data_IF_052376365588
#
_entry.id   IF_052376365588
#
_cell.length_a   1.000
_cell.length_b   1.000
_cell.length_c   1.000
_cell.angle_alpha   90.00
_cell.angle_beta   90.00
_cell.angle_gamma   90.00
#
_symmetry.space_group_name_H-M   'P 1'
#
loop_
_entity.id
_entity.type
_entity.pdbx_description
1 polymer ?
#
# COMPACT_ATOMS: atom_id res chain seq x y z
N UNK A 1 11.40 -21.53 -1.51
CA UNK A 1 10.71 -21.57 -2.93
C UNK A 1 9.62 -20.22 -3.41
N UNK A 2 8.78 -20.19 -4.36
CA UNK A 2 8.04 -18.94 -4.89
C UNK A 2 6.57 -19.77 -4.06
N UNK A 3 5.91 -18.58 -3.45
CA UNK A 3 4.43 -19.01 -2.96
C UNK A 3 3.50 -18.72 -4.13
N UNK A 4 2.93 -19.76 -4.14
CA UNK A 4 1.59 -19.66 -5.66
C UNK A 4 1.11 -18.77 -5.51
N UNK A 5 0.36 -18.36 -6.43
CA UNK A 5 -0.57 -17.19 -6.55
C UNK A 5 -2.13 -17.17 -6.33
N UNK A 6 -2.49 -18.68 -6.28
CA UNK A 6 -3.48 -19.04 -5.73
C UNK A 6 -3.24 -19.14 -3.72
N UNK A 7 -2.75 -19.12 -3.46
CA UNK A 7 -2.26 -19.42 -1.62
C UNK A 7 -2.26 -17.69 -1.08
N UNK A 8 -1.44 -16.62 -2.09
CA UNK A 8 -1.55 -15.48 -2.01
C UNK A 8 -3.18 -14.98 -2.02
N UNK A 9 -4.22 -15.58 -2.81
CA UNK A 9 -4.96 -15.14 -3.36
C UNK A 9 -6.50 -15.21 -2.06
N UNK A 10 -6.01 -16.98 -1.81
CA UNK A 10 -6.68 -16.72 -0.55
C UNK A 10 -6.47 -16.38 0.84
N UNK A 11 -5.16 -15.73 0.81
CA UNK A 11 -4.76 -15.47 2.22
C UNK A 11 -5.67 -13.71 2.36
N UNK A 12 -5.77 -13.23 0.81
CA UNK A 12 -5.79 -12.05 0.63
C UNK A 12 -7.59 -12.25 0.98
N UNK A 13 -8.50 -13.27 0.51
CA UNK A 13 -10.07 -13.48 1.00
C UNK A 13 -10.12 -13.72 2.54
N UNK A 14 -8.49 -14.35 3.05
CA UNK A 14 -9.23 -14.49 4.23
C UNK A 14 -9.01 -13.64 5.19
N UNK A 15 -8.09 -12.35 4.64
CA UNK A 15 -8.24 -11.10 5.57
C UNK A 15 -9.37 -10.21 4.92
N UNK A 16 -9.47 -10.09 3.61
CA UNK A 16 -10.78 -9.63 3.67
C UNK A 16 -11.94 -9.46 4.08
N UNK A 17 -12.24 -10.80 4.24
CA UNK A 17 -13.20 -11.46 5.09
C UNK A 17 -13.49 -10.66 6.60
N UNK A 18 -12.22 -11.24 7.20
CA UNK A 18 -12.28 -10.74 8.84
C UNK A 18 -12.77 -9.24 8.80
N UNK A 19 -12.01 -8.51 7.85
CA UNK A 19 -12.07 -7.03 8.00
C UNK A 19 -13.55 -6.47 7.29
N UNK A 20 -14.04 -7.35 6.89
CA UNK A 20 -15.27 -6.59 6.38
C UNK A 20 -16.44 -7.19 7.12
N UNK A 21 -16.16 -8.55 7.72
CA UNK A 21 -17.46 -9.14 8.36
C UNK A 21 -17.67 -8.18 9.64
N UNK A 22 -16.26 -7.51 9.61
CA UNK A 22 -16.29 -6.25 11.08
C UNK A 22 -16.81 -4.48 11.07
N UNK A 23 -17.08 -4.37 9.23
CA UNK A 23 -17.87 -3.20 9.08
C UNK A 23 -15.73 -2.42 8.72
N UNK A 24 -14.69 -2.79 8.86
CA UNK A 24 -13.53 -2.61 8.43
C UNK A 24 -13.29 -2.03 7.09
N UNK A 25 -13.49 -0.53 6.96
CA UNK A 25 -12.72 -0.56 5.79
C UNK A 25 -11.40 -0.55 5.17
N UNK A 26 -10.91 -1.37 4.34
CA UNK A 26 -9.49 -1.87 4.14
C UNK A 26 -9.36 -2.11 2.02
N UNK A 27 -8.24 -2.28 2.18
CA UNK A 27 -7.62 -2.35 0.27
C UNK A 27 -6.70 -3.10 0.54
N UNK A 28 -6.63 -4.11 -0.34
CA UNK A 28 -5.55 -4.45 -0.90
C UNK A 28 -4.35 -3.66 -2.27
N UNK A 29 -3.10 -3.70 -1.90
CA UNK A 29 -2.55 -3.21 -3.09
C UNK A 29 -1.46 -4.06 -2.84
N UNK A 30 -0.20 -3.50 -3.81
CA UNK A 30 1.21 -3.76 -3.68
C UNK A 30 1.14 -4.57 -4.86
N UNK A 31 2.38 -5.63 -4.72
CA UNK A 31 2.71 -6.50 -5.77
C UNK A 31 0.83 -7.92 -6.32
N UNK A 32 0.85 -7.97 -5.40
CA UNK A 32 -0.93 -9.00 -5.52
C UNK A 32 -1.85 -8.53 -6.49
N UNK A 33 -1.75 -7.13 -5.98
CA UNK A 33 -3.49 -6.15 -6.51
C UNK A 33 -3.19 -5.58 -7.92
N UNK A 34 -1.39 -5.33 -8.37
CA UNK A 34 -1.29 -5.55 -10.04
C UNK A 34 -1.26 -6.71 -10.34
N UNK A 35 -0.90 -8.10 -10.00
CA UNK A 35 -1.36 -9.28 -10.17
C UNK A 35 -2.95 -9.89 -10.96
N UNK A 36 -3.59 -9.00 -9.55
CA UNK A 36 -5.33 -9.49 -9.82
C UNK A 36 -5.55 -8.21 -10.97
N UNK A 37 -5.00 -7.05 -11.28
CA UNK A 37 -4.85 -6.13 -12.07
C UNK A 37 -4.55 -6.56 -13.44
N UNK A 38 -3.84 -7.62 -13.85
CA UNK A 38 -3.75 -8.24 -14.84
C UNK A 38 -2.26 -8.18 -15.08
N UNK A 39 -1.13 -7.62 -14.61
CA UNK A 39 0.25 -7.87 -14.07
C UNK A 39 0.87 -8.83 -13.82
N UNK A 40 2.10 -9.45 -14.32
CA UNK A 40 3.12 -10.76 -14.42
C UNK A 40 3.83 -10.43 -13.56
N UNK A 41 3.99 -10.26 -12.56
CA UNK A 41 5.59 -10.49 -11.47
C UNK A 41 4.96 -11.58 -10.22
N UNK A 42 6.42 -11.91 -10.01
CA UNK A 42 6.11 -12.10 -8.61
C UNK A 42 5.88 -11.52 -7.04
N UNK A 43 5.50 -12.15 -6.64
CA UNK A 43 5.24 -11.56 -5.00
C UNK A 43 4.63 -12.45 -4.13
N UNK A 44 5.46 -12.45 -2.83
CA UNK A 44 5.88 -12.90 -1.68
C UNK A 44 4.46 -12.54 -0.67
N UNK A 45 3.78 -11.64 -0.66
CA UNK A 45 2.95 -11.13 0.05
C UNK A 45 1.84 -10.41 -0.10
N UNK A 46 0.86 -10.43 1.18
CA UNK A 46 0.05 -9.48 0.67
C UNK A 46 -0.15 -8.38 1.46
N UNK A 47 0.17 -7.09 0.78
CA UNK A 47 -0.08 -5.84 1.27
C UNK A 47 -1.51 -5.22 1.69
N UNK A 48 -1.49 -4.20 2.55
CA UNK A 48 -3.34 -4.35 2.47
C UNK A 48 -3.22 -3.36 3.57
N UNK A 49 -4.15 -1.67 3.45
CA UNK A 49 -4.10 -0.41 4.11
C UNK A 49 -5.84 -0.67 5.03
N UNK A 50 -5.77 -0.34 6.33
CA UNK A 50 -6.56 -0.97 7.04
C UNK A 50 -7.60 0.43 7.85
N UNK A 51 -8.47 0.48 7.80
CA UNK A 51 -9.38 1.43 8.44
C UNK A 51 -8.95 1.40 10.89
N UNK A 52 -8.36 0.91 10.75
CA UNK A 52 -8.06 -0.21 12.34
C UNK A 52 -6.85 0.33 13.19
N UNK A 53 -6.91 0.44 14.25
CA UNK A 53 -5.64 0.85 14.79
C UNK A 53 -4.91 -0.86 15.13
N UNK A 54 -3.81 -0.26 15.46
CA UNK A 54 -2.92 -1.51 15.71
C UNK A 54 -3.47 -2.82 16.56
N UNK A 55 -3.59 -2.12 18.35
CA UNK A 55 -4.42 -2.76 19.23
C UNK A 55 -5.54 -3.72 18.97
N UNK A 56 -6.28 -2.87 18.59
CA UNK A 56 -7.66 -3.38 18.13
C UNK A 56 -7.40 -4.26 16.74
N UNK A 57 -7.04 -4.30 15.80
CA UNK A 57 -6.52 -5.23 14.93
C UNK A 57 -5.58 -6.43 15.75
N UNK A 58 -5.17 -5.91 16.81
CA UNK A 58 -4.35 -7.43 17.54
C UNK A 58 -5.50 -8.13 18.18
N UNK A 59 -6.23 -7.30 18.77
CA UNK A 59 -7.48 -8.09 19.83
C UNK A 59 -8.34 -9.13 18.75
N UNK A 60 -8.69 -8.24 17.47
CA UNK A 60 -9.65 -8.92 16.31
C UNK A 60 -9.04 -10.39 15.89
N UNK A 61 -7.73 -10.14 15.71
CA UNK A 61 -6.82 -11.51 15.31
C UNK A 61 -6.17 -12.55 16.18
N UNK A 62 -6.41 -12.01 17.53
CA UNK A 62 -6.53 -12.93 18.62
C UNK A 62 -6.96 -14.65 18.57
N UNK A 63 -6.13 -15.50 18.71
CA UNK A 63 -6.73 -16.89 18.61
C UNK A 63 -7.46 -17.46 17.61
N UNK A 64 -7.59 -16.55 16.12
CA UNK A 64 -7.74 -16.85 15.21
C UNK A 64 -7.09 -18.07 14.46
N UNK A 65 -7.61 -19.10 13.96
CA UNK A 65 -6.98 -20.25 13.21
C UNK A 65 -5.85 -20.00 12.21
N UNK A 66 -5.06 -20.67 12.11
CA UNK A 66 -4.08 -20.43 10.88
C UNK A 66 -3.55 -18.82 10.71
N UNK A 67 -3.82 -17.69 11.86
CA UNK A 67 -3.26 -16.59 11.83
C UNK A 67 -1.91 -16.27 13.20
N UNK A 68 -1.04 -16.19 12.84
CA UNK A 68 0.27 -15.83 14.32
C UNK A 68 0.59 -14.45 13.72
N UNK A 69 0.34 -13.73 14.86
CA UNK A 69 0.97 -12.24 15.09
C UNK A 69 2.40 -12.05 14.98
N UNK A 70 3.19 -11.23 14.21
CA UNK A 70 4.81 -10.98 14.34
C UNK A 70 5.00 -10.12 14.74
N UNK A 71 5.62 -9.98 15.84
CA UNK A 71 5.59 -9.00 17.15
C UNK A 71 6.56 -7.69 16.45
N UNK A 72 6.28 -6.16 16.71
CA UNK A 72 7.05 -5.59 15.71
C UNK A 72 6.84 -3.85 16.58
N UNK A 73 7.73 -3.17 16.66
CA UNK A 73 7.75 -1.58 16.77
C UNK A 73 6.87 -0.75 16.38
N UNK A 74 6.61 -0.78 15.14
CA UNK A 74 6.19 0.21 14.49
C UNK A 74 4.85 0.07 14.75
N UNK A 75 4.14 1.28 15.22
CA UNK A 75 2.72 1.36 15.56
C UNK A 75 1.64 1.79 14.00
N UNK A 76 2.48 1.63 12.97
CA UNK A 76 1.63 2.34 11.56
C UNK A 76 1.56 0.40 10.78
N UNK A 77 2.09 -0.65 11.09
CA UNK A 77 2.32 -1.52 10.62
C UNK A 77 1.89 -2.92 11.51
N UNK A 78 1.30 -3.69 11.05
CA UNK A 78 0.70 -5.16 11.81
C UNK A 78 0.74 -6.66 10.80
N UNK A 79 2.34 -6.85 10.56
CA UNK A 79 2.35 -8.37 9.76
C UNK A 79 1.91 -9.66 11.08
N UNK A 80 1.50 -10.35 9.72
CA UNK A 80 0.89 -11.85 10.22
C UNK A 80 1.38 -12.61 9.20
N UNK A 81 1.80 -13.83 10.12
CA UNK A 81 1.62 -15.20 8.75
C UNK A 81 -0.05 -15.57 8.42
N UNK A 82 -0.09 -16.38 7.56
CA UNK A 82 -1.29 -16.59 7.20
C UNK A 82 -1.13 -18.05 6.78
N UNK A 83 -1.83 -19.17 7.80
CA UNK A 83 -1.55 -20.37 7.28
C UNK A 83 -3.00 -21.41 7.50
N UNK A 84 -3.96 -21.95 6.64
CA UNK A 84 -5.02 -22.63 6.59
C UNK A 84 -5.03 -24.49 7.40
N UNK A 85 -3.71 -24.54 6.73
CA UNK A 85 -2.75 -25.69 7.06
C UNK A 85 -1.81 -26.10 6.87
N UNK A 86 -0.84 -25.44 7.44
CA UNK A 86 0.43 -25.65 7.69
C UNK A 86 1.27 -25.94 6.00
N UNK A 87 0.93 -25.72 5.15
CA UNK A 87 1.46 -26.04 4.08
C UNK A 87 2.14 -25.04 3.87
N UNK A 88 1.91 -24.00 3.60
CA UNK A 88 3.08 -22.44 3.36
C UNK A 88 2.48 -21.66 3.67
N UNK A 89 3.13 -20.46 5.20
CA UNK A 89 2.62 -19.47 5.35
C UNK A 89 2.75 -18.30 4.46
N UNK A 90 1.57 -17.32 4.18
CA UNK A 90 1.31 -16.47 3.93
C UNK A 90 1.97 -15.03 4.69
N UNK A 91 2.76 -14.69 4.61
CA UNK A 91 3.20 -12.93 4.67
C UNK A 91 2.04 -11.80 4.42
N UNK A 92 0.92 -11.46 5.34
CA UNK A 92 0.06 -10.58 4.64
C UNK A 92 0.72 -9.26 6.25
N UNK A 93 1.09 -8.30 5.50
CA UNK A 93 1.76 -6.92 5.78
C UNK A 93 0.45 -5.74 6.01
N UNK A 94 -0.32 -5.53 6.79
CA UNK A 94 -1.33 -4.24 7.30
C UNK A 94 -0.81 -3.27 7.18
N UNK A 95 -0.99 -2.44 6.74
CA UNK A 95 -0.70 -0.93 6.70
C UNK A 95 -1.77 -0.43 7.88
N UNK A 96 -1.79 0.88 8.68
CA UNK A 96 -2.64 0.92 9.89
C UNK A 96 -2.20 2.97 9.43
N UNK A 97 -3.46 3.19 8.72
CA UNK A 97 -3.39 5.06 8.55
C UNK A 97 -2.65 5.95 8.49
N UNK A 98 -2.80 6.71 8.67
CA UNK A 98 -1.68 7.62 8.27
C UNK A 98 -1.11 8.40 9.32
N UNK A 99 0.23 8.45 9.61
CA UNK A 99 1.07 8.37 10.76
C UNK A 99 1.60 9.68 9.94
N UNK A 100 1.48 10.42 9.04
CA UNK A 100 2.41 11.51 8.73
C UNK A 100 1.88 13.03 10.03
N UNK A 101 0.81 13.25 10.50
CA UNK A 101 0.69 13.87 11.62
C UNK A 101 1.52 13.68 13.15
N UNK A 102 1.70 12.09 12.91
CA UNK A 102 2.67 11.85 14.22
C UNK A 102 3.88 11.94 14.51
N UNK A 103 4.76 11.63 13.66
CA UNK A 103 5.81 11.78 13.81
C UNK A 103 6.71 12.95 14.86
N UNK A 104 6.07 14.48 14.58
CA UNK A 104 6.46 15.27 15.24
C UNK A 104 5.41 15.49 16.51
N UNK A 105 4.31 14.77 16.75
CA UNK A 105 3.32 14.93 18.10
C UNK A 105 4.24 13.89 18.90
N UNK A 106 4.42 12.45 18.19
CA UNK A 106 4.97 11.06 19.12
C UNK A 106 6.10 11.99 20.42
N UNK A 107 7.32 12.81 19.88
CA UNK A 107 8.00 12.84 20.89
C UNK A 107 7.72 13.90 21.90
N UNK A 108 6.55 14.73 21.43
CA UNK A 108 5.71 15.37 22.07
C UNK A 108 5.27 14.95 23.32
N UNK A 109 4.17 13.72 22.94
CA UNK A 109 2.88 13.27 23.79
C UNK A 109 3.63 12.27 24.77
N UNK A 110 4.68 11.27 24.11
CA UNK A 110 6.02 10.76 25.14
C UNK A 110 6.20 11.55 26.29
N UNK A 111 6.71 12.72 25.69
CA UNK A 111 7.26 13.85 26.97
C UNK A 111 6.72 14.01 28.18
N UNK A 112 4.83 14.46 27.69
CA UNK A 112 3.71 14.71 28.44
C UNK A 112 3.11 13.83 29.71
N UNK A 113 3.33 12.47 29.05
CA UNK A 113 2.98 10.67 29.46
C UNK A 113 1.78 10.73 28.91
N UNK A 114 0.98 10.97 27.88
CA UNK A 114 0.04 11.13 27.07
C UNK A 114 0.14 9.20 27.18
N UNK A 115 -0.99 8.70 27.15
CA UNK A 115 -1.16 6.84 26.68
C UNK A 115 -1.71 6.83 25.54
N UNK A 116 -2.71 8.24 24.89
CA UNK A 116 -3.33 7.34 23.66
C UNK A 116 -2.00 7.46 22.37
N UNK A 117 -2.59 6.26 21.70
CA UNK A 117 -1.48 5.70 20.30
C UNK A 117 -1.83 6.64 19.62
N UNK A 118 -1.27 7.12 18.73
CA UNK A 118 -1.19 7.83 17.45
C UNK A 118 -1.71 7.01 16.04
N UNK A 119 -1.28 5.71 16.37
CA UNK A 119 -2.19 4.49 15.52
C UNK A 119 -3.67 3.68 16.22
N UNK A 120 -3.91 4.74 16.49
CA UNK A 120 -5.76 4.65 16.85
C UNK A 120 -6.32 4.64 15.86
N UNK A 121 -7.52 3.69 15.84
CA UNK A 121 -8.67 3.28 14.76
C UNK A 121 -9.19 4.74 14.29
N UNK A 122 -9.08 5.60 15.09
CA UNK A 122 -9.55 7.26 14.62
C UNK A 122 -9.18 7.98 13.36
N UNK A 123 -7.41 7.53 13.83
CA UNK A 123 -6.47 8.18 12.74
C UNK A 123 -6.71 7.70 11.41
N UNK A 124 -6.99 5.64 11.69
CA UNK A 124 -6.49 4.98 10.90
C UNK A 124 -7.95 5.37 9.47
N UNK A 125 -9.13 5.50 10.46
CA UNK A 125 -10.61 5.64 9.65
C UNK A 125 -10.52 7.44 8.65
N UNK A 126 -9.73 8.21 9.57
CA UNK A 126 -9.75 9.47 8.84
C UNK A 126 -8.66 9.11 7.62
N UNK A 127 -7.61 8.62 8.06
CA UNK A 127 -7.14 8.29 6.32
C UNK A 127 -7.92 7.60 5.09
N UNK A 128 -7.86 6.54 5.84
CA UNK A 128 -8.56 5.53 4.88
C UNK A 128 -10.38 6.14 4.48
N UNK A 129 -10.44 7.33 4.72
CA UNK A 129 -11.36 8.24 3.89
C UNK A 129 -11.25 8.96 2.77
N UNK A 130 -9.92 9.23 2.19
CA UNK A 130 -9.96 9.62 1.26
C UNK A 130 -9.26 8.59 0.37
N UNK A 131 -8.85 7.76 0.77
CA UNK A 131 -8.99 6.13 -0.13
C UNK A 131 -9.52 5.33 -0.62
N UNK A 132 -9.82 5.55 -1.87
CA UNK A 132 -11.03 4.66 -2.35
C UNK A 132 -10.96 3.07 -2.45
N UNK A 133 -11.87 2.16 -2.74
CA UNK A 133 -11.63 0.99 -2.70
C UNK A 133 -13.01 0.19 -3.85
N UNK A 134 -12.35 -0.33 -4.84
CA UNK A 134 -13.32 -1.22 -5.36
C UNK A 134 -13.03 -2.67 -4.73
N UNK A 135 -14.82 -3.43 -5.13
CA UNK A 135 -14.14 -4.92 -5.04
C UNK A 135 -14.31 -6.24 -6.18
N UNK A 136 -13.19 -6.50 -5.90
CA UNK A 136 -13.00 -7.56 -6.61
C UNK A 136 -13.76 -8.83 -6.18
N UNK A 137 -13.75 -10.48 -7.46
CA UNK A 137 -14.15 -11.41 -7.10
C UNK A 137 -12.93 -12.25 -7.64
N UNK A 138 -12.77 -13.14 -6.21
CA UNK A 138 -10.94 -13.99 -6.23
C UNK A 138 -12.23 -15.32 -6.20
N UNK A 139 -11.87 -16.26 -6.97
CA UNK A 139 -12.95 -17.61 -6.58
C UNK A 139 -14.38 -17.46 -6.03
N UNK A 140 -14.96 -16.63 -6.40
CA UNK A 140 -16.34 -15.84 -6.20
C UNK A 140 -16.31 -15.31 -5.05
N UNK A 141 -15.14 -15.02 -4.02
CA UNK A 141 -15.43 -14.54 -2.65
C UNK A 141 -14.79 -12.99 -3.04
N UNK A 142 -15.82 -12.02 -2.42
CA UNK A 142 -15.24 -10.69 -2.50
C UNK A 142 -14.00 -9.88 -2.07
N UNK A 143 -13.03 -9.62 -2.82
CA UNK A 143 -12.27 -8.53 -1.75
C UNK A 143 -11.95 -7.51 -1.87
N UNK A 144 -11.76 -6.77 -1.08
CA UNK A 144 -11.15 -5.27 -0.94
C UNK A 144 -10.03 -5.41 -1.39
N UNK A 145 -10.12 -4.34 -3.14
CA UNK A 145 -8.94 -3.64 -3.48
C UNK A 145 -8.61 -2.69 -3.21
N UNK A 146 -7.19 -1.64 -3.27
CA UNK A 146 -7.22 -0.08 -3.07
C UNK A 146 -7.92 0.42 -4.68
N UNK A 147 -8.55 1.35 -5.45
CA UNK A 147 -8.79 1.67 -6.08
C UNK A 147 -7.60 2.14 -7.54
N UNK A 148 -7.45 1.81 -8.43
CA UNK A 148 -6.61 1.63 -9.48
C UNK A 148 -5.60 3.24 -9.28
N UNK A 149 -6.78 4.42 -8.91
CA UNK A 149 -5.88 5.73 -8.97
C UNK A 149 -4.85 5.79 -7.48
N UNK A 150 -5.27 5.06 -6.34
CA UNK A 150 -4.22 4.68 -4.73
C UNK A 150 -3.09 3.85 -5.08
N UNK A 151 -3.18 2.66 -6.01
CA UNK A 151 -2.60 1.56 -6.42
C UNK A 151 -1.31 2.58 -6.98
N UNK A 152 -1.73 2.89 -7.84
CA UNK A 152 -1.20 3.65 -9.26
C UNK A 152 0.12 4.98 -8.43
N UNK A 153 -0.67 5.66 -7.52
CA UNK A 153 -0.38 6.39 -6.03
C UNK A 153 1.37 5.85 -5.70
N UNK A 154 0.79 5.03 -4.98
CA UNK A 154 1.64 3.99 -3.88
C UNK A 154 3.01 3.47 -4.78
N UNK A 155 2.73 2.61 -5.99
CA UNK A 155 3.19 2.19 -7.23
C UNK A 155 4.47 3.62 -7.60
N UNK A 156 4.09 4.35 -7.67
CA UNK A 156 4.89 5.86 -8.45
C UNK A 156 6.21 6.12 -7.09
N UNK A 157 5.20 6.68 -6.25
CA UNK A 157 5.80 6.35 -4.88
C UNK A 157 7.02 5.75 -4.43
N UNK A 158 6.88 4.43 -4.32
CA UNK A 158 7.92 3.44 -4.59
C UNK A 158 8.87 3.09 -5.08
N UNK A 159 8.59 3.42 -6.87
CA UNK A 159 9.48 3.92 -7.68
C UNK A 159 10.56 4.91 -7.56
N UNK A 160 9.54 6.21 -6.49
CA UNK A 160 10.57 7.45 -6.49
C UNK A 160 11.33 7.48 -5.46
N UNK A 161 11.15 6.19 -4.48
CA UNK A 161 12.39 5.81 -3.16
C UNK A 161 13.20 5.24 -3.29
N UNK A 162 12.75 4.10 -4.31
CA UNK A 162 13.60 2.98 -4.37
C UNK A 162 13.94 2.10 -5.96
N UNK A 163 15.26 1.70 -6.14
CA UNK A 163 15.32 1.27 -7.80
C UNK A 163 15.29 -0.31 -7.73
N UNK A 164 14.02 -0.63 -7.86
CA UNK A 164 13.98 -1.95 -8.52
C UNK A 164 12.95 -2.35 -9.34
N UNK A 165 13.22 -3.25 -10.79
CA UNK A 165 13.12 -3.51 -11.88
C UNK A 165 11.49 -3.60 -11.65
N UNK A 166 10.66 -4.03 -10.71
CA UNK A 166 9.34 -4.53 -10.82
C UNK A 166 8.85 -3.05 -10.55
N UNK A 167 9.31 -2.05 -9.76
CA UNK A 167 8.64 -0.48 -9.25
C UNK A 167 8.21 -0.37 -10.93
N UNK A 168 9.04 0.16 -11.86
CA UNK A 168 8.76 0.59 -13.38
C UNK A 168 8.15 -0.39 -14.11
N UNK A 169 8.54 -1.44 -14.47
CA UNK A 169 6.86 -2.69 -14.83
C UNK A 169 5.73 -2.34 -14.40
N UNK A 170 5.39 -2.23 -13.02
CA UNK A 170 4.22 -2.09 -12.68
C UNK A 170 3.60 -0.79 -12.87
N UNK A 171 4.83 0.50 -12.89
CA UNK A 171 3.87 1.56 -13.88
C UNK A 171 3.73 1.80 -15.08
N UNK A 172 4.25 0.66 -16.08
CA UNK A 172 4.15 0.52 -17.28
C UNK A 172 2.71 -0.06 -17.47
N UNK A 173 3.06 -1.20 -17.02
CA UNK A 173 1.72 -2.09 -16.78
C UNK A 173 0.10 -0.83 -16.53
N UNK A 174 0.21 -0.54 -15.25
CA UNK A 174 -0.70 0.23 -15.26
C UNK A 174 -1.44 1.32 -16.13
N UNK A 175 0.01 2.38 -16.20
CA UNK A 175 0.06 3.35 -17.60
C UNK A 175 -1.27 2.94 -18.93
N UNK A 176 -0.13 1.45 -19.34
CA UNK A 176 -0.45 0.90 -20.68
C UNK A 176 -2.30 0.17 -20.43
N UNK A 177 -2.66 0.02 -19.57
CA UNK A 177 -4.09 -0.68 -19.14
C UNK A 177 -5.35 0.08 -18.83
N UNK A 178 -4.46 1.14 -17.70
CA UNK A 178 -5.63 1.89 -17.12
C UNK A 178 -5.60 3.45 -17.13
N UNK A 179 -4.85 4.03 -18.26
CA UNK A 179 -4.82 5.52 -18.71
C UNK A 179 -6.12 5.94 -18.87
N UNK A 180 -7.02 5.40 -19.25
CA UNK A 180 -8.67 6.50 -18.91
C UNK A 180 -8.91 6.15 -17.52
N UNK A 181 -8.48 5.33 -16.82
CA UNK A 181 -8.94 5.84 -15.47
C UNK A 181 -7.96 6.21 -14.58
N UNK A 182 -6.51 7.07 -15.18
CA UNK A 182 -5.65 7.92 -14.36
C UNK A 182 -5.88 9.02 -14.83
N UNK A 183 -6.09 8.96 -16.38
CA UNK A 183 -6.30 10.81 -16.95
C UNK A 183 -6.68 11.78 -15.94
N UNK A 184 -8.16 11.41 -15.48
CA UNK A 184 -8.82 12.35 -14.69
C UNK A 184 -8.89 12.67 -13.39
N UNK A 185 -7.44 11.80 -13.03
CA UNK A 185 -6.51 11.92 -11.63
C UNK A 185 -5.08 12.68 -11.87
N UNK A 186 -4.71 13.29 -13.09
CA UNK A 186 -3.50 13.62 -13.37
C UNK A 186 -2.85 14.92 -12.97
N UNK A 187 -3.90 15.63 -12.67
CA UNK A 187 -3.77 16.65 -11.63
C UNK A 187 -3.37 16.28 -9.86
N UNK A 188 -3.99 15.16 -9.77
CA UNK A 188 -3.94 14.93 -8.36
C UNK A 188 -2.55 14.28 -8.00
N UNK A 189 -1.99 14.26 -9.10
CA UNK A 189 -0.54 12.99 -8.83
C UNK A 189 0.66 14.02 -8.26
N UNK A 190 1.57 13.17 -7.24
CA UNK A 190 2.56 14.13 -6.87
C UNK A 190 3.61 13.99 -7.75
N UNK A 191 4.11 15.44 -8.51
CA UNK A 191 4.65 15.93 -9.19
C UNK A 191 6.00 15.24 -8.49
N UNK A 192 6.37 15.78 -7.44
CA UNK A 192 7.78 15.12 -6.93
C UNK A 192 8.21 13.70 -7.03
N UNK A 193 7.34 12.97 -6.81
CA UNK A 193 7.80 11.85 -6.94
C UNK A 193 7.49 11.11 -8.36
N UNK A 194 6.82 11.57 -9.07
CA UNK A 194 6.96 12.09 -10.77
C UNK A 194 8.08 12.15 -11.44
N UNK A 195 9.02 13.22 -10.98
CA UNK A 195 10.86 13.65 -11.14
C UNK A 195 11.43 12.81 -10.75
N UNK A 196 11.08 12.45 -9.34
CA UNK A 196 12.22 11.24 -8.76
C UNK A 196 12.12 9.94 -9.47
N UNK A 197 11.03 9.40 -9.97
CA UNK A 197 10.42 8.48 -11.07
C UNK A 197 11.27 8.33 -12.11
N UNK A 198 11.28 9.34 -12.46
CA UNK A 198 11.66 9.81 -14.17
C UNK A 198 13.16 9.38 -14.47
N UNK A 199 13.91 10.54 -13.32
CA UNK A 199 15.00 10.47 -13.22
C UNK A 199 16.02 9.21 -12.86
N UNK A 200 15.33 7.89 -12.05
CA UNK A 200 15.45 6.73 -11.59
C UNK A 200 14.86 5.90 -13.44
N UNK A 201 14.24 6.25 -13.77
CA UNK A 201 13.21 5.49 -14.85
C UNK A 201 13.02 6.49 -16.07
N UNK A 202 14.19 7.21 -16.91
CA UNK A 202 13.50 7.69 -17.99
C UNK A 202 12.67 7.31 -18.54
N UNK A 203 12.77 5.90 -19.06
CA UNK A 203 11.22 5.13 -20.13
C UNK A 203 9.79 5.84 -19.23
N UNK A 204 9.91 5.86 -18.39
CA UNK A 204 8.33 6.63 -17.72
C UNK A 204 7.53 7.87 -18.17
N UNK A 205 8.76 8.60 -19.02
CA UNK A 205 8.37 10.03 -18.62
C UNK A 205 7.40 9.88 -20.31
N UNK A 206 7.43 9.27 -21.43
CA UNK A 206 6.23 9.07 -22.24
C UNK A 206 4.75 8.49 -21.79
N UNK A 207 5.23 8.09 -21.30
CA UNK A 207 3.45 6.91 -20.43
C UNK A 207 3.21 8.07 -20.03
N UNK A 208 4.01 8.10 -18.77
CA UNK A 208 2.97 9.27 -17.60
C UNK A 208 2.75 10.75 -18.36
N UNK A 209 3.08 11.36 -19.27
CA UNK A 209 2.98 11.91 -20.30
C UNK A 209 1.52 11.94 -20.75
N UNK A 210 1.62 10.96 -21.48
CA UNK A 210 0.23 10.22 -22.54
C UNK A 210 -1.27 10.14 -21.43
N UNK A 211 -0.75 10.10 -20.42
CA UNK A 211 -2.29 10.29 -19.62
C UNK A 211 -2.36 11.69 -18.56
N UNK A 212 -1.72 12.53 -19.08
CA UNK A 212 -1.74 13.94 -18.62
C UNK A 212 -1.04 15.07 -17.52
N UNK A 213 -0.12 13.70 -17.46
CA UNK A 213 0.95 14.14 -15.74
C UNK A 213 1.65 15.11 -16.47
N UNK A 214 2.07 16.71 -16.15
CA UNK A 214 3.18 17.54 -16.38
C UNK A 214 4.14 17.46 -16.21
N UNK A 215 5.30 15.78 -17.01
CA UNK A 215 6.87 15.53 -16.20
C UNK A 215 7.41 16.68 -16.46
N UNK A 216 7.18 17.86 -17.57
CA UNK A 216 8.08 18.99 -17.41
C UNK A 216 8.32 19.31 -16.20
N UNK A 217 7.23 19.98 -15.30
CA UNK A 217 7.28 20.66 -14.55
C UNK A 217 7.68 19.30 -13.60
N UNK A 218 7.62 18.12 -13.24
CA UNK A 218 7.89 17.63 -12.24
C UNK A 218 9.18 17.25 -12.60
N UNK A 219 9.53 17.11 -13.78
CA UNK A 219 11.88 17.20 -13.66
C UNK A 219 12.72 18.35 -13.44
N UNK A 220 11.69 19.55 -13.51
CA UNK A 220 12.24 21.30 -12.67
C UNK A 220 12.10 21.18 -11.06
N UNK A 221 11.31 20.70 -10.86
CA UNK A 221 10.86 20.23 -9.07
C UNK A 221 11.95 19.64 -8.47
N UNK A 222 13.06 20.51 -7.67
CA UNK A 222 13.83 20.05 -7.15
C UNK A 222 13.40 19.08 -5.70
N UNK A 223 14.37 17.80 -6.33
CA UNK A 223 14.26 16.99 -4.95
C UNK A 223 15.48 16.35 -4.29
N UNK A 224 15.47 16.79 -3.13
CA UNK A 224 16.09 15.68 -2.73
C UNK A 224 17.32 14.67 -2.83
N UNK A 225 18.55 14.28 -3.11
CA UNK A 225 18.90 13.77 -3.84
C UNK A 225 18.57 12.41 -4.07
N UNK A 226 18.31 11.27 -4.44
CA UNK A 226 17.54 9.87 -4.66
C UNK A 226 18.67 9.54 -3.93
N UNK A 227 18.42 9.41 -2.69
CA UNK A 227 19.15 8.30 -1.85
C UNK A 227 19.25 6.84 -2.11
N UNK A 228 20.50 6.38 -2.42
CA UNK A 228 20.26 4.79 -2.56
C UNK A 228 19.89 4.14 -1.58
N UNK A 229 20.22 4.69 -0.02
CA UNK A 229 19.28 3.89 1.22
C UNK A 229 17.96 3.97 0.79
N UNK A 230 17.40 2.50 1.51
CA UNK A 230 15.95 2.20 1.59
C UNK A 230 15.80 3.23 2.31
N UNK A 231 14.20 3.57 1.49
CA UNK A 231 13.20 5.36 2.71
C UNK A 231 12.89 4.25 3.65
N UNK A 232 12.97 5.18 4.96
CA UNK A 232 12.04 4.81 6.18
C UNK A 232 11.09 4.40 6.15
N UNK A 233 10.41 3.59 6.60
CA UNK A 233 9.34 2.46 6.37
C UNK A 233 8.41 2.83 6.58
N UNK A 234 7.96 4.33 6.70
CA UNK A 234 6.54 5.11 6.85
C UNK A 234 6.09 5.92 5.74
N UNK A 235 6.64 5.40 4.15
CA UNK A 235 6.32 6.11 3.28
C UNK A 235 5.30 5.59 2.67
N UNK A 236 4.78 3.94 2.71
CA UNK A 236 4.07 3.35 1.62
C UNK A 236 2.62 4.37 1.76
N UNK A 237 1.79 4.66 3.25
CA UNK A 237 0.77 5.24 3.25
C UNK A 237 0.74 6.45 2.55
N UNK A 238 1.97 7.38 2.88
CA UNK A 238 1.68 8.69 1.76
C UNK A 238 2.10 8.36 0.41
N UNK A 239 2.50 7.37 -0.23
CA UNK A 239 2.23 7.65 -1.38
C UNK A 239 1.35 7.15 -2.10
N UNK A 240 0.15 6.32 -1.00
CA UNK A 240 -1.07 6.07 -1.43
C UNK A 240 -2.12 7.17 -1.17
N UNK A 241 -1.97 7.97 -0.27
CA UNK A 241 -3.03 9.25 0.16
C UNK A 241 -2.32 10.80 -0.68
N UNK A 242 -1.11 10.78 -1.12
CA UNK A 242 -1.38 12.14 -1.36
C UNK A 242 -0.92 11.90 -3.16
#
# INVERSE_FOLDING_TARGET
MAVPQKRLSEAAVAVSKILSDHGIKHGVFGGWAVNVLGGNRATKDIDLMAAIGKDELWQLMEGRIGWVKIPNMREDYAPFFWDDALQRPVLVEIFIGDHHHLSYRISFLKLVGSTASPANTENARRAMRVVDTQTVLIDNEPVQLLAIVSIFKGKLHAAADRAKVSDAMDLKHLLSKYAEHLRPHATSINLRDVGKAVRRYPELSEPLSSVGIDVFQAQEIQSDEVTWMSPPTYNVQKGIME
#
